data_IF_861104712505
#
_entry.id   IF_861104712505
#
_cell.length_a   1.000
_cell.length_b   1.000
_cell.length_c   1.000
_cell.angle_alpha   90.00
_cell.angle_beta   90.00
_cell.angle_gamma   90.00
#
_symmetry.space_group_name_H-M   'P 1'
#
loop_
_entity.id
_entity.type
_entity.pdbx_description
1 polymer ?
#
# COMPACT_ATOMS: atom_id res chain seq x y z
N UNK A 1 7.72 -26.40 36.59
CA UNK A 1 7.87 -25.12 36.25
C UNK A 1 7.02 -24.51 34.79
N UNK A 2 7.27 -25.29 34.08
CA UNK A 2 6.25 -24.85 33.32
C UNK A 2 5.18 -24.21 33.23
N UNK A 3 4.28 -24.82 34.17
CA UNK A 3 2.98 -25.01 34.33
C UNK A 3 3.19 -23.35 34.67
N UNK A 4 3.58 -22.61 35.09
CA UNK A 4 4.05 -21.40 35.30
C UNK A 4 3.87 -20.46 34.50
N UNK A 5 5.00 -20.81 33.65
CA UNK A 5 4.97 -20.07 31.78
C UNK A 5 4.29 -19.84 31.74
N UNK A 6 3.16 -21.62 31.34
CA UNK A 6 2.00 -21.43 30.55
C UNK A 6 0.77 -20.51 31.13
N UNK A 7 0.87 -20.17 32.32
CA UNK A 7 -0.79 -19.54 32.87
C UNK A 7 -0.15 -18.73 32.99
N UNK A 8 1.12 -18.15 32.78
CA UNK A 8 1.47 -16.41 32.46
C UNK A 8 1.33 -16.18 30.71
N UNK A 9 1.00 -16.90 29.83
CA UNK A 9 0.35 -16.17 28.74
C UNK A 9 -1.23 -15.88 28.82
N UNK A 10 -1.07 -14.99 28.74
CA UNK A 10 -2.53 -14.16 28.24
C UNK A 10 -2.67 -14.01 27.00
N UNK A 11 -4.01 -14.20 26.51
CA UNK A 11 -4.30 -14.27 25.62
C UNK A 11 -5.49 -13.21 25.63
N UNK A 12 -5.72 -12.43 24.47
CA UNK A 12 -6.36 -10.91 24.59
C UNK A 12 -7.05 -10.95 23.25
N UNK A 13 -8.40 -10.64 23.23
CA UNK A 13 -8.20 -10.63 21.43
C UNK A 13 -8.04 -8.97 21.19
N UNK A 14 -7.69 -8.99 19.77
CA UNK A 14 -6.89 -7.71 19.06
C UNK A 14 -8.05 -7.17 18.78
N UNK A 15 -8.17 -6.14 18.89
CA UNK A 15 -9.53 -4.41 18.45
C UNK A 15 -8.65 -3.92 17.58
N UNK A 16 -9.36 -3.81 16.45
CA UNK A 16 -8.66 -3.37 14.61
C UNK A 16 -9.40 -1.75 15.46
N UNK A 17 -8.53 -0.91 15.12
CA UNK A 17 -8.92 0.40 15.26
C UNK A 17 -7.84 1.14 14.29
N UNK A 18 -9.23 2.02 13.54
CA UNK A 18 -8.69 3.10 12.64
C UNK A 18 -8.70 4.40 13.09
N UNK A 19 -8.01 5.06 13.58
CA UNK A 19 -8.24 6.32 13.84
C UNK A 19 -8.38 6.95 12.73
N UNK A 20 -9.24 8.63 13.09
CA UNK A 20 -10.29 9.45 12.35
C UNK A 20 -8.75 9.48 11.23
N UNK A 21 -7.92 10.52 11.96
CA UNK A 21 -7.15 11.45 11.29
C UNK A 21 -5.69 10.63 10.35
N UNK A 22 -6.39 9.28 10.40
CA UNK A 22 -4.58 8.57 9.58
C UNK A 22 -5.02 9.16 8.03
N UNK A 23 -4.14 9.36 6.91
CA UNK A 23 -4.45 9.79 6.11
C UNK A 23 -4.33 8.48 4.68
N UNK A 24 -5.63 8.73 4.16
CA UNK A 24 -5.75 7.67 2.91
C UNK A 24 -5.07 8.35 1.70
N UNK A 25 -4.30 7.66 1.36
CA UNK A 25 -3.36 8.00 0.10
C UNK A 25 -3.34 7.39 -0.83
N UNK A 26 -3.38 7.89 -2.23
CA UNK A 26 -3.21 7.09 -2.88
C UNK A 26 -1.90 7.20 -3.65
N UNK A 27 -0.90 5.92 -3.75
CA UNK A 27 -0.34 5.57 -4.16
C UNK A 27 0.08 4.57 -5.18
N UNK A 28 1.40 4.89 -6.11
CA UNK A 28 1.43 4.46 -7.62
C UNK A 28 2.68 3.69 -7.62
N UNK A 29 3.44 3.98 -6.77
CA UNK A 29 4.34 3.27 -6.53
C UNK A 29 5.40 2.72 -5.47
N UNK A 30 5.90 1.48 -5.26
CA UNK A 30 6.62 1.13 -3.98
C UNK A 30 7.51 0.68 -3.87
N UNK A 31 8.89 1.12 -3.67
CA UNK A 31 9.97 0.57 -3.30
C UNK A 31 10.07 0.06 -2.26
N UNK A 32 10.75 -1.30 -1.87
CA UNK A 32 11.59 -1.85 -0.82
C UNK A 32 12.64 -1.66 -1.09
N UNK A 33 13.08 -1.60 0.45
CA UNK A 33 14.36 -1.38 0.99
C UNK A 33 14.75 -2.92 1.91
N UNK A 34 15.63 -3.51 1.68
CA UNK A 34 15.76 -4.72 2.84
C UNK A 34 16.89 -3.85 3.69
N UNK A 35 17.04 -4.04 5.06
CA UNK A 35 17.87 -3.86 5.67
C UNK A 35 18.48 -5.38 6.65
N UNK A 36 19.28 -5.04 7.62
CA UNK A 36 19.69 -6.24 8.10
C UNK A 36 18.44 -7.30 9.12
N UNK A 37 17.45 -6.40 9.57
CA UNK A 37 16.96 -7.08 10.55
C UNK A 37 15.23 -6.82 10.16
N UNK A 38 15.03 -6.15 9.31
CA UNK A 38 13.56 -5.17 8.39
C UNK A 38 13.82 -4.73 7.32
N UNK A 39 12.96 -4.49 6.45
CA UNK A 39 12.07 -3.92 5.70
C UNK A 39 11.39 -2.74 5.82
N UNK A 40 11.98 -1.76 4.78
CA UNK A 40 11.50 -0.28 4.64
C UNK A 40 10.18 -0.15 3.38
N UNK A 41 9.44 0.10 3.76
CA UNK A 41 8.47 0.12 2.49
C UNK A 41 8.59 1.40 2.15
N UNK A 42 8.48 1.87 0.77
CA UNK A 42 8.34 3.68 0.55
C UNK A 42 7.20 3.44 -0.82
N UNK A 43 6.31 4.54 -0.30
CA UNK A 43 4.82 4.29 -0.93
C UNK A 43 5.12 5.64 -1.49
N UNK A 44 5.05 5.65 -2.95
CA UNK A 44 4.84 6.97 -3.48
C UNK A 44 4.14 7.60 -4.19
N UNK A 45 3.82 9.11 -4.06
CA UNK A 45 2.23 9.21 -5.01
C UNK A 45 3.62 10.03 -6.44
N UNK A 46 2.69 9.78 -7.97
CA UNK A 46 3.56 10.88 -8.66
C UNK A 46 2.70 11.87 -8.43
N UNK A 47 3.43 13.07 -9.09
CA UNK A 47 2.66 14.59 -8.81
C UNK A 47 2.81 15.32 -10.05
N UNK A 48 1.66 14.89 -10.87
CA UNK A 48 1.47 16.05 -12.15
C UNK A 48 1.06 17.56 -11.92
N UNK A 49 2.25 17.97 -12.49
CA UNK A 49 2.23 19.28 -12.36
C UNK A 49 0.76 19.80 -12.64
N UNK A 50 -0.26 20.59 -11.81
CA UNK A 50 -1.57 21.39 -12.92
C UNK A 50 -1.27 21.85 -13.99
N UNK A 51 -2.21 21.59 -15.23
CA UNK A 51 -1.57 22.28 -16.24
C UNK A 51 -2.94 22.04 -16.74
N UNK A 52 -4.08 23.01 -17.57
CA UNK A 52 -4.92 22.74 -18.52
C UNK A 52 -4.39 23.09 -20.13
N UNK A 53 -4.76 22.40 -20.42
CA UNK A 53 -4.51 22.01 -22.43
C UNK A 53 -4.68 20.82 -22.70
N UNK A 54 -4.55 20.46 -23.98
CA UNK A 54 -5.17 18.99 -24.52
C UNK A 54 -3.60 18.29 -24.30
N UNK A 55 -3.94 16.75 -24.28
CA UNK A 55 -3.20 15.98 -23.73
C UNK A 55 -1.72 15.91 -24.68
N UNK A 56 -1.70 16.25 -25.81
CA UNK A 56 -0.48 16.64 -26.73
C UNK A 56 0.90 17.72 -26.27
N UNK A 57 -0.20 18.74 -25.08
CA UNK A 57 0.37 19.94 -24.81
C UNK A 57 0.55 19.73 -23.74
N UNK A 58 -0.16 18.88 -22.41
CA UNK A 58 0.33 18.12 -21.55
C UNK A 58 2.00 17.64 -21.56
N UNK A 59 1.60 16.67 -22.80
CA UNK A 59 2.82 15.97 -23.02
C UNK A 59 4.20 16.26 -23.21
N UNK A 60 3.97 17.24 -23.85
CA UNK A 60 5.28 18.17 -24.56
C UNK A 60 5.50 19.00 -23.18
N UNK A 61 4.76 19.91 -22.60
CA UNK A 61 5.51 20.42 -20.70
C UNK A 61 6.34 19.45 -20.40
N UNK A 62 5.30 18.31 -20.35
CA UNK A 62 6.14 16.87 -19.25
C UNK A 62 7.35 16.70 -19.79
N UNK A 63 7.61 16.94 -21.08
CA UNK A 63 9.15 16.40 -21.59
C UNK A 63 9.77 17.26 -21.60
N UNK A 64 9.39 18.86 -21.85
CA UNK A 64 10.72 19.72 -21.42
C UNK A 64 10.31 19.55 -19.90
N UNK A 65 10.23 19.47 -19.05
CA UNK A 65 10.44 19.01 -17.23
C UNK A 65 11.58 18.21 -17.29
N UNK A 66 11.85 17.60 -18.10
CA UNK A 66 12.65 15.97 -18.34
C UNK A 66 12.14 14.78 -17.36
N UNK A 67 11.45 15.36 -16.00
CA UNK A 67 11.04 14.14 -15.00
C UNK A 67 10.24 14.87 -14.69
N UNK A 68 9.27 13.63 -13.60
CA UNK A 68 8.31 13.84 -13.39
C UNK A 68 8.90 13.22 -11.65
N UNK A 69 8.28 14.30 -11.01
CA UNK A 69 8.40 14.07 -9.42
C UNK A 69 7.65 13.08 -8.91
N UNK A 70 8.22 11.78 -7.86
CA UNK A 70 7.24 10.74 -7.54
C UNK A 70 7.52 11.03 -5.46
N UNK A 71 6.80 11.67 -5.12
CA UNK A 71 6.62 12.31 -3.57
C UNK A 71 6.66 10.76 -2.73
N UNK A 72 7.03 10.20 -1.39
CA UNK A 72 7.53 9.74 -0.43
C UNK A 72 5.99 10.50 0.36
N UNK A 73 5.19 9.38 0.53
CA UNK A 73 3.92 9.70 0.92
C UNK A 73 3.61 8.99 2.16
N UNK A 74 4.60 8.01 2.18
CA UNK A 74 3.81 6.72 3.47
C UNK A 74 5.49 6.09 3.75
N UNK A 75 5.87 5.69 4.57
CA UNK A 75 7.30 4.93 4.81
C UNK A 75 7.24 4.08 6.20
N UNK A 76 6.84 2.88 5.84
CA UNK A 76 6.82 1.96 7.04
C UNK A 76 7.93 0.68 7.00
N UNK A 77 8.06 0.46 8.34
CA UNK A 77 9.39 -0.57 8.51
C UNK A 77 8.17 -1.94 9.00
N UNK A 78 8.93 -3.25 8.10
CA UNK A 78 8.27 -3.95 8.90
C UNK A 78 9.23 -5.20 8.88
N UNK A 79 8.97 -6.41 9.81
CA UNK A 79 9.61 -7.13 10.25
C UNK A 79 9.81 -8.58 9.20
N UNK A 80 11.06 -8.94 8.98
CA UNK A 80 10.93 -10.04 7.21
C UNK A 80 9.79 -11.07 7.35
N UNK A 81 9.29 -11.74 9.05
CA UNK A 81 7.92 -12.86 9.22
C UNK A 81 7.16 -11.83 8.90
N UNK A 82 6.79 -10.70 8.69
CA UNK A 82 5.20 -10.56 8.30
C UNK A 82 5.21 -10.23 6.42
N UNK A 83 6.45 -10.07 5.88
CA UNK A 83 6.37 -9.87 4.57
C UNK A 83 5.90 -10.98 3.71
N UNK A 84 6.04 -12.92 4.33
CA UNK A 84 4.95 -13.64 3.49
C UNK A 84 3.33 -13.18 4.33
N UNK A 85 3.19 -12.87 4.95
CA UNK A 85 1.18 -12.66 5.37
C UNK A 85 0.99 -11.40 4.32
N UNK A 86 2.05 -10.26 4.32
CA UNK A 86 1.44 -9.07 3.52
C UNK A 86 1.26 -9.78 2.19
N UNK A 87 2.09 -10.30 1.55
CA UNK A 87 2.00 -10.38 -0.08
C UNK A 87 0.57 -11.48 0.01
N UNK A 88 0.06 -12.58 1.13
CA UNK A 88 -0.48 -13.07 0.73
C UNK A 88 -2.16 -12.34 0.94
N UNK A 89 -1.86 -11.21 1.66
CA UNK A 89 -3.09 -10.32 2.35
C UNK A 89 -3.34 -9.48 0.88
N UNK A 90 -2.69 -9.46 0.04
CA UNK A 90 -2.72 -8.39 -1.24
C UNK A 90 -3.01 -9.52 -2.01
N UNK A 91 -2.60 -10.65 -2.61
CA UNK A 91 -2.97 -11.41 -3.03
C UNK A 91 -4.41 -11.87 -3.26
N UNK A 92 -5.20 -11.85 -1.27
CA UNK A 92 -6.43 -12.23 -1.63
C UNK A 92 -7.50 -11.00 -2.12
N UNK A 93 -6.60 -9.75 -1.26
CA UNK A 93 -7.30 -8.75 -2.02
C UNK A 93 -7.50 -8.44 -3.27
N UNK A 94 -6.96 -8.79 -4.10
CA UNK A 94 -6.79 -8.73 -5.57
C UNK A 94 -7.98 -9.65 -6.14
N UNK A 95 -7.82 -10.68 -6.26
CA UNK A 95 -8.48 -11.58 -6.07
C UNK A 95 -10.04 -11.12 -6.11
N UNK A 96 -10.19 -10.70 -4.66
CA UNK A 96 -11.65 -10.22 -4.32
C UNK A 96 -12.40 -8.82 -5.40
N UNK A 97 -11.17 -7.93 -5.20
CA UNK A 97 -11.56 -6.99 -6.33
C UNK A 97 -11.38 -7.76 -7.65
N UNK A 98 -11.22 -8.16 -8.20
CA UNK A 98 -11.30 -9.03 -9.88
C UNK A 98 -13.01 -9.75 -9.70
N UNK A 99 -13.10 -10.74 -8.72
CA UNK A 99 -14.42 -11.13 -8.55
C UNK A 99 -15.50 -10.25 -8.96
N UNK A 100 -15.12 -8.66 -7.56
CA UNK A 100 -16.63 -7.71 -7.51
C UNK A 100 -16.56 -7.17 -9.01
N UNK A 101 -15.35 -6.77 -9.49
CA UNK A 101 -15.52 -6.45 -10.72
C UNK A 101 -16.08 -7.43 -11.85
N UNK A 102 -16.11 -8.33 -11.89
CA UNK A 102 -16.17 -9.33 -12.86
C UNK A 102 -18.14 -9.79 -12.86
N UNK A 103 -18.36 -9.48 -11.39
CA UNK A 103 -19.47 -10.03 -10.79
C UNK A 103 -20.66 -8.65 -11.31
N UNK A 104 -20.00 -7.06 -11.68
CA UNK A 104 -20.47 -5.92 -11.41
C UNK A 104 -20.87 -6.18 -13.37
N UNK A 105 -20.00 -6.28 -14.04
CA UNK A 105 -19.28 -6.30 -15.91
C UNK A 105 -20.90 -7.57 -16.05
N UNK A 106 -21.32 -8.46 -14.88
CA UNK A 106 -22.34 -9.23 -15.11
C UNK A 106 -23.43 -9.02 -14.70
N UNK A 107 -23.47 -8.33 -13.51
CA UNK A 107 -24.85 -7.81 -13.19
C UNK A 107 -25.49 -7.00 -14.43
N UNK A 108 -24.67 -6.20 -15.29
CA UNK A 108 -25.18 -5.15 -16.10
C UNK A 108 -25.94 -5.91 -17.46
N UNK A 109 -25.87 -7.16 -17.23
CA UNK A 109 -26.08 -7.86 -18.76
C UNK A 109 -27.52 -8.22 -17.90
#
# INVERSE_FOLDING_TARGET
MNEEEQSNEIRLPVEWYVPENIQNRYVHNLIVQPGKYELTLFFFETQIPPFTGSPEEVRDFLKKQGSIRSECVSKLTVPPQLVPEIIKALETGLESYKRLNNSEERGDE
#
